data_IF_917323169223
#
_entry.id   IF_917323169223
#
_cell.length_a   1.000
_cell.length_b   1.000
_cell.length_c   1.000
_cell.angle_alpha   90.00
_cell.angle_beta   90.00
_cell.angle_gamma   90.00
#
_symmetry.space_group_name_H-M   'P 1'
#
loop_
_entity.id
_entity.type
_entity.pdbx_description
1 polymer ?
#
# COMPACT_ATOMS: atom_id res chain seq x y z
N UNK A 1 -0.42 48.71 5.27
CA UNK A 1 -1.40 48.73 3.37
C UNK A 1 -0.06 47.57 3.54
N UNK A 2 0.68 46.65 4.48
CA UNK A 2 1.51 45.48 4.51
C UNK A 2 0.84 44.05 4.90
N UNK A 3 0.01 44.16 5.73
CA UNK A 3 -0.68 43.05 6.62
C UNK A 3 -1.82 42.34 5.34
N UNK A 4 -2.12 43.24 4.34
CA UNK A 4 -3.56 42.34 3.40
C UNK A 4 -2.66 41.53 2.31
N UNK A 5 -1.58 42.00 2.11
CA UNK A 5 -0.17 40.84 0.85
C UNK A 5 -0.24 39.81 1.44
N UNK A 6 0.00 39.43 2.90
CA UNK A 6 0.69 38.33 3.46
C UNK A 6 -0.63 37.50 3.78
N UNK A 7 -2.17 38.08 3.91
CA UNK A 7 -3.15 37.09 4.14
C UNK A 7 -3.38 36.46 2.53
N UNK A 8 -3.45 37.48 1.40
CA UNK A 8 -3.47 36.87 -0.04
C UNK A 8 -2.73 35.52 -0.49
N UNK A 9 -1.19 35.84 -0.30
CA UNK A 9 -0.67 35.05 -0.44
C UNK A 9 -0.66 33.99 0.43
N UNK A 10 -1.03 33.90 1.25
CA UNK A 10 -1.10 32.80 2.45
C UNK A 10 -2.42 31.63 1.57
N UNK A 11 -3.26 32.66 1.55
CA UNK A 11 -4.98 32.44 0.88
C UNK A 11 -4.40 30.90 -0.69
N UNK A 12 -3.77 32.14 -1.26
CA UNK A 12 -3.83 31.97 -2.76
C UNK A 12 -2.72 30.14 -2.47
N UNK A 13 -1.56 30.40 -1.99
CA UNK A 13 -0.65 28.78 -1.48
C UNK A 13 -1.70 27.39 -1.07
N UNK A 14 -2.69 27.56 -0.05
CA UNK A 14 -3.85 26.89 0.78
C UNK A 14 -4.46 26.50 -0.75
N UNK A 15 -4.87 27.80 -1.85
CA UNK A 15 -6.08 26.93 -2.85
C UNK A 15 -5.28 26.17 -3.79
N UNK A 16 -4.10 26.61 -4.13
CA UNK A 16 -3.33 26.11 -5.12
C UNK A 16 -2.72 24.49 -4.70
N UNK A 17 -2.64 24.31 -3.53
CA UNK A 17 -2.57 23.04 -2.60
C UNK A 17 -3.66 21.99 -2.80
N UNK A 18 -5.00 22.46 -2.61
CA UNK A 18 -6.46 22.07 -2.44
C UNK A 18 -6.83 21.27 -3.67
N UNK A 19 -6.58 22.79 -4.78
CA UNK A 19 -6.59 21.90 -6.49
C UNK A 19 -5.96 20.90 -6.99
N UNK A 20 -4.46 21.06 -6.08
CA UNK A 20 -3.90 19.40 -6.84
C UNK A 20 -4.25 18.36 -5.89
N UNK A 21 -4.57 18.72 -4.81
CA UNK A 21 -5.32 17.25 -4.59
C UNK A 21 -6.45 17.12 -4.83
N UNK A 22 -7.88 17.83 -4.84
CA UNK A 22 -8.40 17.23 -5.87
C UNK A 22 -8.54 16.69 -6.88
N UNK A 23 -7.23 17.18 -7.94
CA UNK A 23 -6.83 16.70 -9.07
C UNK A 23 -6.29 14.94 -9.48
N UNK A 24 -5.83 14.89 -8.28
CA UNK A 24 -5.49 13.38 -7.45
C UNK A 24 -6.25 12.65 -7.51
N UNK A 25 -7.84 12.66 -7.11
CA UNK A 25 -8.88 11.89 -6.79
C UNK A 25 -9.53 11.70 -8.18
N UNK A 26 -9.45 12.75 -9.07
CA UNK A 26 -10.12 12.41 -10.53
C UNK A 26 -9.76 10.53 -10.88
N UNK A 27 -10.70 10.11 -11.68
CA UNK A 27 -9.97 8.95 -12.33
C UNK A 27 -11.05 7.49 -11.82
N UNK A 28 -10.24 6.36 -11.93
CA UNK A 28 -11.23 5.27 -11.94
C UNK A 28 -10.61 4.51 -10.24
N UNK A 29 -11.29 4.02 -9.67
CA UNK A 29 -11.31 3.98 -7.69
C UNK A 29 -11.84 2.16 -8.06
N UNK A 30 -11.76 1.25 -7.65
CA UNK A 30 -11.56 -0.22 -7.40
C UNK A 30 -12.19 -0.55 -6.01
N UNK A 31 -13.20 -1.24 -5.41
CA UNK A 31 -12.69 -2.15 -4.06
C UNK A 31 -13.87 -2.42 -3.62
N UNK A 32 -13.80 -2.64 -2.18
CA UNK A 32 -15.39 -3.22 -1.79
C UNK A 32 -16.04 -2.64 -0.89
N UNK A 33 -17.59 -3.08 -1.16
CA UNK A 33 -18.50 -2.37 0.02
C UNK A 33 -18.88 -3.36 0.83
N UNK A 34 -19.07 -2.88 2.12
CA UNK A 34 -19.59 -3.78 2.75
C UNK A 34 -20.42 -3.47 3.65
N UNK A 35 -21.91 -3.71 4.38
CA UNK A 35 -22.15 -3.96 5.56
C UNK A 35 -21.46 -3.73 6.68
N UNK A 36 -21.73 -2.75 7.67
CA UNK A 36 -20.87 -2.66 9.25
C UNK A 36 -21.02 -3.72 9.77
N UNK A 37 -21.74 -4.96 9.23
CA UNK A 37 -21.55 -6.73 10.44
C UNK A 37 -20.72 -7.53 9.68
N UNK A 38 -20.77 -7.17 8.18
CA UNK A 38 -20.30 -8.15 7.21
C UNK A 38 -18.61 -7.90 7.28
N UNK A 39 -18.00 -9.07 6.92
CA UNK A 39 -16.61 -9.43 6.85
C UNK A 39 -16.65 -8.88 5.52
N UNK A 40 -15.41 -8.28 5.19
CA UNK A 40 -14.86 -7.62 3.34
C UNK A 40 -15.14 -9.10 2.25
N UNK A 41 -14.57 -10.26 3.24
CA UNK A 41 -15.05 -11.55 1.57
C UNK A 41 -16.65 -11.72 1.25
N UNK A 42 -17.51 -11.27 1.90
CA UNK A 42 -18.43 -11.37 1.70
C UNK A 42 -19.59 -9.37 1.05
N UNK A 43 -18.24 -8.88 1.14
CA UNK A 43 -18.79 -7.78 0.28
C UNK A 43 -18.97 -7.68 -1.06
N UNK A 44 -19.33 -6.46 -1.73
CA UNK A 44 -20.10 -6.01 -2.92
C UNK A 44 -18.54 -5.48 -3.36
N UNK A 45 -18.00 -6.18 -4.65
CA UNK A 45 -17.26 -5.40 -5.35
C UNK A 45 -18.09 -4.02 -5.97
N UNK A 46 -17.17 -2.87 -5.77
CA UNK A 46 -17.48 -1.54 -6.38
C UNK A 46 -16.56 -0.89 -7.25
N UNK A 47 -16.64 -0.18 -8.15
CA UNK A 47 -16.20 0.48 -9.04
C UNK A 47 -16.65 2.21 -8.84
N UNK A 48 -15.79 3.03 -8.79
CA UNK A 48 -16.47 4.62 -9.47
C UNK A 48 -15.46 5.37 -10.04
N UNK A 49 -15.98 5.87 -11.06
CA UNK A 49 -14.93 6.66 -12.21
C UNK A 49 -15.92 7.88 -12.36
N UNK A 50 -14.99 9.22 -11.28
CA UNK A 50 -15.14 10.44 -11.58
C UNK A 50 -14.52 11.29 -11.56
N UNK A 51 -14.80 12.79 -12.04
CA UNK A 51 -13.54 13.64 -12.21
C UNK A 51 -14.80 15.34 -11.33
N UNK A 52 -14.12 15.60 -10.75
CA UNK A 52 -14.46 17.08 -9.72
C UNK A 52 -13.79 18.28 -11.11
N UNK A 53 -15.08 19.22 -10.61
CA UNK A 53 -14.45 20.48 -11.51
C UNK A 53 -13.46 21.02 -10.34
N UNK A 54 -12.19 22.24 -10.73
CA UNK A 54 -11.54 22.79 -9.90
C UNK A 54 -12.10 23.78 -8.78
N UNK A 55 -13.12 24.40 -10.23
CA UNK A 55 -13.47 25.67 -9.83
C UNK A 55 -14.59 25.93 -8.83
N UNK A 56 -15.56 25.05 -9.37
CA UNK A 56 -17.05 24.51 -8.31
C UNK A 56 -16.85 23.94 -7.18
N UNK A 57 -16.09 22.47 -7.32
CA UNK A 57 -15.79 21.58 -6.29
C UNK A 57 -16.89 20.15 -6.64
N UNK A 58 -17.91 20.68 -7.73
CA UNK A 58 -18.74 19.66 -7.99
C UNK A 58 -18.04 18.25 -8.64
N UNK A 59 -18.47 16.99 -8.29
CA UNK A 59 -18.07 15.50 -8.69
C UNK A 59 -19.11 15.11 -9.72
N UNK A 60 -19.02 14.71 -10.47
CA UNK A 60 -19.70 14.04 -11.64
C UNK A 60 -18.70 12.55 -12.01
N UNK A 61 -19.66 11.41 -12.30
CA UNK A 61 -19.20 10.23 -12.50
C UNK A 61 -20.39 9.11 -12.83
N UNK A 62 -19.32 8.03 -12.51
CA UNK A 62 -20.50 6.83 -12.35
C UNK A 62 -20.07 5.67 -11.72
N UNK A 63 -20.57 4.79 -10.86
CA UNK A 63 -20.28 3.52 -10.25
C UNK A 63 -20.38 2.46 -10.82
N UNK A 64 -19.84 0.96 -10.41
CA UNK A 64 -20.69 -0.04 -10.60
C UNK A 64 -20.27 -0.90 -9.78
N UNK A 65 -21.51 -1.60 -9.38
CA UNK A 65 -21.54 -2.60 -7.98
C UNK A 65 -21.78 -3.61 -8.78
N UNK A 66 -21.06 -4.79 -8.50
CA UNK A 66 -21.34 -6.42 -8.40
C UNK A 66 -21.45 -7.34 -7.14
N UNK A 67 -22.67 -7.95 -7.43
CA UNK A 67 -22.20 -9.29 -6.39
C UNK A 67 -20.78 -10.47 -7.18
N UNK A 68 -19.91 -10.11 -6.51
CA UNK A 68 -18.83 -10.90 -6.50
C UNK A 68 -18.58 -12.43 -7.02
N UNK A 69 -18.53 -13.17 -8.09
CA UNK A 69 -18.48 -14.49 -8.64
C UNK A 69 -19.94 -14.70 -9.16
N UNK A 70 -20.97 -13.93 -9.46
CA UNK A 70 -22.66 -13.74 -10.10
C UNK A 70 -22.47 -13.27 -11.16
N UNK A 71 -23.33 -12.89 -12.12
CA UNK A 71 -24.08 -12.28 -13.12
C UNK A 71 -24.73 -10.67 -12.91
N UNK A 72 -24.71 -10.50 -11.67
CA UNK A 72 -25.34 -9.13 -11.08
C UNK A 72 -24.91 -8.00 -10.66
N UNK A 73 -25.10 -7.28 -11.55
CA UNK A 73 -24.63 -6.04 -11.06
C UNK A 73 -25.62 -4.85 -11.49
N UNK A 74 -25.01 -3.37 -10.92
CA UNK A 74 -25.59 -2.01 -11.77
C UNK A 74 -25.13 -1.35 -11.40
N UNK A 75 -24.91 -0.45 -12.78
CA UNK A 75 -24.57 0.33 -13.37
C UNK A 75 -25.07 1.73 -12.83
N UNK A 76 -24.43 2.72 -12.13
CA UNK A 76 -25.17 4.32 -11.87
C UNK A 76 -24.29 5.18 -11.60
N UNK A 77 -24.99 6.68 -12.45
CA UNK A 77 -24.37 7.58 -11.90
C UNK A 77 -24.53 8.19 -10.85
N UNK A 78 -22.88 8.81 -10.70
CA UNK A 78 -23.25 9.44 -9.03
C UNK A 78 -22.62 11.32 -9.61
N UNK A 79 -23.34 11.96 -8.67
CA UNK A 79 -23.38 12.98 -8.45
C UNK A 79 -22.59 13.37 -7.08
N UNK A 80 -21.58 14.69 -7.48
CA UNK A 80 -21.19 14.78 -5.47
C UNK A 80 -20.69 16.39 -5.14
N UNK A 81 -19.70 16.10 -4.25
CA UNK A 81 -19.26 17.79 -3.75
C UNK A 81 -17.29 17.27 -2.96
N UNK A 82 -16.41 17.89 -3.68
CA UNK A 82 -15.62 18.23 -2.73
C UNK A 82 -15.68 18.87 -1.56
N UNK A 83 -15.92 18.29 -0.20
CA UNK A 83 -15.89 19.54 1.05
C UNK A 83 -14.47 19.58 1.81
N UNK A 84 -13.71 18.90 1.65
CA UNK A 84 -12.04 19.24 2.23
C UNK A 84 -10.91 18.76 0.85
N UNK A 85 -9.88 18.91 1.36
CA UNK A 85 -8.57 18.32 0.56
C UNK A 85 -8.83 16.47 0.74
N UNK A 86 -8.99 15.53 -0.04
CA UNK A 86 -8.87 14.75 0.23
C UNK A 86 -10.18 14.03 0.04
N UNK A 87 -11.40 14.69 0.20
CA UNK A 87 -12.58 14.12 0.62
C UNK A 87 -13.76 14.53 -0.34
N UNK A 88 -14.51 13.75 -0.78
CA UNK A 88 -15.72 14.02 -1.56
C UNK A 88 -17.01 13.11 -0.87
N UNK A 89 -18.15 14.29 -1.26
CA UNK A 89 -19.40 12.87 -0.67
C UNK A 89 -19.68 13.13 -1.99
N UNK A 90 -20.69 11.93 -2.20
CA UNK A 90 -21.46 11.81 -3.36
C UNK A 90 -22.87 10.55 -2.93
N UNK A 91 -23.51 11.07 -4.13
CA UNK A 91 -24.66 10.23 -4.22
C UNK A 91 -25.30 9.59 -5.33
N UNK A 92 -25.73 8.42 -5.43
CA UNK A 92 -26.07 7.65 -6.73
C UNK A 92 -27.46 8.61 -7.25
N UNK A 93 -27.54 8.93 -8.76
CA UNK A 93 -28.33 10.07 -9.00
C UNK A 93 -29.68 8.72 -9.68
N UNK A 94 -29.14 8.13 -11.02
CA UNK A 94 -29.53 6.86 -11.67
C UNK A 94 -29.22 5.86 -11.78
N UNK A 95 -30.24 4.51 -11.35
CA UNK A 95 -29.86 3.31 -12.13
C UNK A 95 -29.97 3.26 -13.35
N UNK A 96 -28.56 2.99 -14.41
CA UNK A 96 -28.81 3.36 -15.71
C UNK A 96 -29.02 1.91 -16.22
N UNK A 97 -28.66 1.18 -15.69
CA UNK A 97 -28.53 -0.72 -16.22
C UNK A 97 -28.30 -1.32 -14.59
N UNK A 98 -28.97 -2.64 -15.12
CA UNK A 98 -28.48 -3.89 -13.83
C UNK A 98 -29.37 -4.78 -14.44
N UNK A 99 -28.20 -6.07 -13.68
CA UNK A 99 -28.86 -7.32 -13.52
C UNK A 99 -28.99 -7.63 -12.63
N UNK A 100 -30.17 -8.45 -12.09
CA UNK A 100 -30.68 -8.61 -10.65
C UNK A 100 -31.11 -10.30 -10.53
N UNK A 101 -30.85 -10.22 -9.25
CA UNK A 101 -31.20 -11.58 -8.84
C UNK A 101 -32.42 -11.92 -8.49
N UNK A 102 -33.70 -12.93 -8.81
CA UNK A 102 -35.34 -12.93 -8.65
C UNK A 102 -35.13 -12.33 -7.17
N UNK A 103 -35.90 -10.98 -6.20
CA UNK A 103 -36.58 -11.04 -5.43
C UNK A 103 -35.46 -9.67 -4.48
N UNK A 104 -34.04 -9.42 -5.18
CA UNK A 104 -33.04 -8.37 -4.90
C UNK A 104 -33.11 -7.60 -5.69
N UNK A 105 -33.17 -5.98 -5.13
CA UNK A 105 -33.19 -4.92 -5.99
C UNK A 105 -31.60 -4.33 -5.24
N UNK A 106 -31.04 -3.30 -6.19
CA UNK A 106 -29.91 -2.30 -6.39
C UNK A 106 -30.37 -1.00 -5.62
N UNK A 107 -29.80 -1.11 -3.94
CA UNK A 107 -30.44 0.14 -3.73
C UNK A 107 -29.54 1.74 -4.32
N UNK A 108 -30.36 2.73 -3.97
CA UNK A 108 -29.63 4.16 -4.03
C UNK A 108 -28.28 4.23 -3.11
N UNK A 109 -27.65 4.68 -3.37
CA UNK A 109 -26.58 5.14 -1.55
C UNK A 109 -26.14 6.43 -1.72
N UNK A 110 -25.74 7.09 -0.80
CA UNK A 110 -24.44 8.33 -0.24
C UNK A 110 -24.19 8.25 0.59
N UNK A 111 -22.82 8.85 0.39
CA UNK A 111 -21.51 8.70 1.46
C UNK A 111 -20.28 9.62 1.23
N UNK A 112 -19.86 9.62 2.04
CA UNK A 112 -18.66 10.79 2.14
C UNK A 112 -16.98 9.44 2.06
N UNK A 113 -16.05 10.02 1.09
CA UNK A 113 -15.31 9.19 0.79
C UNK A 113 -13.60 10.19 1.52
N UNK A 114 -12.80 9.51 1.79
CA UNK A 114 -11.55 10.66 2.27
C UNK A 114 -10.31 9.62 1.67
N UNK A 115 -9.68 10.25 0.88
CA UNK A 115 -8.57 9.47 0.49
C UNK A 115 -6.79 9.58 1.58
N UNK A 116 -6.93 8.71 2.14
CA UNK A 116 -5.51 9.05 2.64
C UNK A 116 -4.32 8.09 1.99
N UNK A 117 -3.33 9.36 2.11
CA UNK A 117 -2.49 9.33 1.37
C UNK A 117 -1.19 7.86 1.79
N UNK A 118 -1.52 8.05 3.28
CA UNK A 118 -0.49 6.97 3.62
C UNK A 118 -0.59 5.90 3.80
N UNK A 119 -2.34 5.07 3.65
CA UNK A 119 -2.50 4.04 3.30
C UNK A 119 -2.63 3.52 1.72
N UNK A 120 -2.88 4.51 1.26
CA UNK A 120 -3.62 4.74 -0.60
C UNK A 120 -4.48 4.12 -1.16
N UNK A 121 -5.53 4.48 0.52
CA UNK A 121 -7.22 3.81 0.13
C UNK A 121 -8.28 5.17 0.15
N UNK A 122 -9.06 5.30 -0.45
CA UNK A 122 -10.05 6.31 -0.45
C UNK A 122 -11.09 5.27 0.30
N UNK A 123 -11.37 5.75 1.43
CA UNK A 123 -12.73 4.85 2.78
C UNK A 123 -13.65 6.06 2.71
N UNK A 124 -14.83 5.69 3.78
CA UNK A 124 -15.47 6.09 3.88
C UNK A 124 -16.79 5.50 4.21
N UNK A 125 -17.95 5.67 4.68
CA UNK A 125 -19.33 5.69 5.01
C UNK A 125 -19.80 5.83 4.30
N UNK A 126 -21.07 4.51 4.18
CA UNK A 126 -22.37 4.88 3.00
C UNK A 126 -23.31 4.69 3.70
N UNK A 127 -24.25 4.78 3.22
CA UNK A 127 -26.13 4.77 3.37
C UNK A 127 -26.87 4.44 2.43
N UNK A 128 -27.82 3.92 2.43
CA UNK A 128 -29.04 3.51 1.24
C UNK A 128 -29.98 5.10 1.62
N UNK A 129 -30.35 5.03 0.56
CA UNK A 129 -31.59 6.31 0.50
C UNK A 129 -32.90 6.20 0.25
N UNK A 130 -32.81 4.96 -0.13
CA UNK A 130 -34.02 4.20 -0.79
C UNK A 130 -34.50 2.30 -0.10
N UNK A 131 -33.50 1.90 0.44
CA UNK A 131 -33.73 0.91 0.87
C UNK A 131 -33.19 0.76 2.72
N UNK A 132 -34.14 0.65 3.41
CA UNK A 132 -34.38 0.99 4.88
C UNK A 132 -32.92 0.22 5.34
N UNK A 133 -32.80 0.79 6.53
CA UNK A 133 -31.85 0.96 7.90
C UNK A 133 -30.56 0.03 6.74
N UNK A 134 -30.16 0.00 5.80
CA UNK A 134 -28.62 -0.26 5.16
C UNK A 134 -27.61 1.08 5.03
N UNK A 135 -26.54 0.73 5.45
CA UNK A 135 -24.95 1.19 6.05
C UNK A 135 -24.15 0.58 6.08
N UNK A 136 -23.13 0.99 5.65
CA UNK A 136 -21.63 0.58 5.86
C UNK A 136 -20.30 0.88 5.50
N UNK A 137 -19.36 0.36 5.04
CA UNK A 137 -18.25 0.83 4.37
C UNK A 137 -17.88 0.46 3.09
N UNK A 138 -16.98 1.61 2.44
CA UNK A 138 -16.53 1.52 1.76
C UNK A 138 -14.81 1.57 1.33
N UNK A 139 -14.39 0.73 0.86
CA UNK A 139 -12.56 0.75 0.94
C UNK A 139 -12.13 0.45 -0.31
N UNK A 140 -11.67 1.62 -1.03
CA UNK A 140 -11.31 1.75 -2.51
C UNK A 140 -10.01 1.93 -2.87
N UNK A 141 -8.72 1.05 -3.66
CA UNK A 141 -7.51 1.59 -4.31
C UNK A 141 -7.61 2.14 -5.56
N UNK A 142 -6.33 2.99 -5.96
CA UNK A 142 -6.80 3.19 -7.48
C UNK A 142 -6.86 2.47 -8.15
N UNK A 143 -8.08 2.12 -9.65
CA UNK A 143 -7.55 1.09 -10.57
C UNK A 143 -6.95 1.86 -11.51
N UNK A 144 -6.26 0.73 -12.19
CA UNK A 144 -5.84 1.23 -13.86
C UNK A 144 -6.60 0.52 -15.19
N UNK A 145 -7.89 0.35 -14.45
CA UNK A 145 -9.04 0.25 -15.57
C UNK A 145 -10.05 1.28 -15.21
N UNK A 146 -10.73 1.52 -16.03
CA UNK A 146 -11.82 1.95 -16.21
C UNK A 146 -13.30 1.29 -16.73
N UNK A 147 -14.08 1.96 -16.09
CA UNK A 147 -15.46 1.65 -16.04
C UNK A 147 -16.05 1.48 -17.97
N UNK A 148 -16.63 0.23 -18.40
CA UNK A 148 -17.68 0.50 -19.62
C UNK A 148 -18.59 0.20 -19.28
N UNK A 149 -19.57 0.87 -20.23
CA UNK A 149 -20.96 1.42 -19.80
C UNK A 149 -21.31 0.33 -20.67
N UNK A 150 -20.67 -0.45 -22.04
CA UNK A 150 -21.03 -1.52 -22.80
C UNK A 150 -20.53 -2.65 -22.28
N UNK A 151 -19.91 -2.84 -21.12
CA UNK A 151 -19.96 -4.25 -20.88
C UNK A 151 -21.07 -4.84 -19.70
N UNK A 152 -21.63 -5.49 -20.66
CA UNK A 152 -23.04 -6.39 -19.87
C UNK A 152 -22.39 -7.76 -19.02
N UNK A 153 -20.98 -7.85 -19.52
CA UNK A 153 -20.29 -9.38 -18.56
C UNK A 153 -19.78 -8.86 -17.32
N UNK A 154 -19.82 -9.44 -16.36
CA UNK A 154 -19.15 -9.27 -14.78
C UNK A 154 -18.31 -9.26 -14.96
N UNK A 155 -16.85 -8.05 -14.64
CA UNK A 155 -15.69 -8.03 -14.68
C UNK A 155 -15.14 -9.20 -13.80
N UNK A 156 -14.30 -9.52 -14.40
CA UNK A 156 -12.71 -10.53 -13.61
C UNK A 156 -12.66 -10.44 -12.00
N UNK A 157 -13.23 -11.17 -10.88
CA UNK A 157 -13.00 -10.56 -10.02
C UNK A 157 -11.81 -11.92 -8.96
N UNK A 158 -10.64 -11.66 -9.34
CA UNK A 158 -9.64 -12.11 -9.07
C UNK A 158 -8.95 -11.63 -7.77
N UNK A 159 -8.52 -9.79 -7.71
CA UNK A 159 -8.65 -9.28 -7.25
C UNK A 159 -8.91 -8.74 -5.91
N UNK A 160 -10.61 -9.57 -5.61
CA UNK A 160 -11.71 -9.27 -4.93
C UNK A 160 -11.04 -10.33 -3.36
N UNK A 161 -10.25 -11.10 -3.96
CA UNK A 161 -10.05 -12.49 -2.32
C UNK A 161 -8.96 -11.67 -2.15
N UNK A 162 -7.92 -11.40 -3.03
CA UNK A 162 -6.52 -10.53 -2.63
C UNK A 162 -7.25 -9.64 -1.78
N UNK A 163 -7.59 -8.23 -2.61
CA UNK A 163 -7.88 -7.35 -1.64
C UNK A 163 -8.90 -7.46 -0.01
N UNK A 164 -9.58 -8.17 -0.06
CA UNK A 164 -10.20 -8.90 1.51
C UNK A 164 -9.19 -9.34 2.34
N UNK A 165 -8.45 -10.23 1.85
CA UNK A 165 -7.28 -10.53 2.51
C UNK A 165 -6.34 -9.20 2.97
N UNK A 166 -5.52 -8.59 1.95
CA UNK A 166 -5.34 -7.77 2.47
C UNK A 166 -5.38 -6.81 3.38
N UNK A 167 -6.90 -6.17 3.32
CA UNK A 167 -7.54 -5.41 4.34
C UNK A 167 -7.61 -5.84 5.99
N UNK A 168 -7.97 -7.20 5.79
CA UNK A 168 -8.38 -8.30 6.68
C UNK A 168 -6.77 -8.66 7.45
N UNK A 169 -5.67 -8.10 6.63
CA UNK A 169 -4.10 -8.02 7.48
C UNK A 169 -3.78 -6.75 7.86
N UNK A 170 -4.89 -5.50 7.86
CA UNK A 170 -4.16 -4.28 7.61
C UNK A 170 -3.26 -3.53 6.55
N UNK A 171 -2.67 -4.55 5.44
CA UNK A 171 -1.98 -4.32 4.83
C UNK A 171 -2.60 -2.71 4.06
N UNK A 172 -1.51 -1.85 3.54
CA UNK A 172 -1.55 -0.63 2.57
C UNK A 172 -1.92 -0.92 0.85
N UNK A 173 -2.49 -0.15 0.41
CA UNK A 173 -2.92 -0.43 -0.88
C UNK A 173 -1.67 -0.74 -1.85
N UNK A 174 -1.88 -1.59 -2.52
CA UNK A 174 -0.29 -2.25 -3.33
C UNK A 174 0.31 -1.29 -3.52
N UNK A 175 -0.41 -0.47 -4.43
CA UNK A 175 0.74 0.78 -5.34
C UNK A 175 2.02 1.45 -3.79
N UNK A 176 1.07 1.55 -3.01
CA UNK A 176 2.10 2.26 -2.01
C UNK A 176 3.01 1.22 -1.07
N UNK A 177 2.95 -0.10 -1.02
CA UNK A 177 3.62 -1.05 -0.72
C UNK A 177 4.92 -1.32 -1.94
N UNK A 178 4.40 -1.27 -3.04
CA UNK A 178 5.63 -1.17 -4.33
C UNK A 178 6.13 0.29 -3.95
N UNK A 179 5.70 1.23 -3.98
CA UNK A 179 6.93 2.32 -3.68
C UNK A 179 7.15 2.69 -2.70
N UNK A 180 6.96 1.31 -1.56
CA UNK A 180 7.63 1.54 -0.16
C UNK A 180 9.32 0.90 -0.62
N UNK A 181 8.83 -0.73 -0.74
CA UNK A 181 10.67 -1.59 -1.84
C UNK A 181 10.81 -0.47 -2.55
N UNK A 182 10.32 0.00 -3.84
CA UNK A 182 11.51 0.89 -4.55
C UNK A 182 12.48 2.18 -4.02
N UNK A 183 11.71 2.63 -2.94
CA UNK A 183 12.44 3.65 -2.14
C UNK A 183 13.36 3.15 -1.15
N UNK A 184 13.13 1.49 -0.53
CA UNK A 184 13.65 1.28 0.39
C UNK A 184 15.15 1.44 0.30
N UNK A 185 16.13 2.29 1.48
CA UNK A 185 17.65 1.98 1.40
C UNK A 185 18.23 1.49 2.49
N UNK A 186 18.47 0.19 1.88
CA UNK A 186 19.25 -0.51 2.65
C UNK A 186 20.46 -0.24 3.15
N UNK A 187 20.38 -0.09 4.73
CA UNK A 187 21.87 0.03 5.50
C UNK A 187 22.71 -1.31 6.01
N UNK A 188 24.22 -1.17 5.82
CA UNK A 188 24.98 -2.18 6.33
C UNK A 188 24.54 -2.17 7.67
N UNK A 189 24.46 -3.80 8.47
CA UNK A 189 24.44 -4.21 9.55
C UNK A 189 26.32 -4.66 9.91
N UNK A 190 26.44 -3.54 11.26
CA UNK A 190 28.13 -4.06 10.97
C UNK A 190 28.38 -4.77 12.58
N UNK A 191 29.28 -5.36 12.60
CA UNK A 191 29.61 -6.30 13.44
C UNK A 191 31.46 -5.71 14.28
N UNK A 192 31.74 -6.05 15.22
CA UNK A 192 32.59 -5.50 15.78
C UNK A 192 33.80 -6.78 15.39
N UNK A 193 34.96 -6.39 16.10
CA UNK A 193 36.43 -7.50 15.31
C UNK A 193 35.56 -9.01 15.79
N UNK A 194 36.11 -9.82 14.98
CA UNK A 194 36.15 -11.46 15.31
C UNK A 194 34.84 -11.62 16.20
N UNK A 195 33.39 -10.70 15.98
CA UNK A 195 32.64 -10.87 16.60
C UNK A 195 31.07 -11.50 15.75
N UNK A 196 30.03 -12.34 15.81
CA UNK A 196 29.05 -12.68 14.87
C UNK A 196 27.84 -12.12 16.05
N UNK A 197 27.78 -11.57 16.89
CA UNK A 197 26.56 -10.97 18.10
C UNK A 197 26.38 -9.89 16.86
N UNK A 198 24.91 -9.63 17.11
CA UNK A 198 24.01 -8.57 16.55
C UNK A 198 23.80 -7.52 17.68
N UNK A 199 24.04 -6.44 17.21
CA UNK A 199 23.68 -5.14 18.08
C UNK A 199 22.38 -4.62 18.54
N UNK A 200 21.72 -4.43 19.81
CA UNK A 200 20.12 -4.36 19.58
C UNK A 200 20.12 -2.89 19.00
N UNK A 201 20.69 -2.44 18.71
CA UNK A 201 20.59 -0.85 18.10
C UNK A 201 20.09 -0.87 16.51
N UNK A 202 20.27 -2.11 15.50
CA UNK A 202 19.75 -2.62 14.77
C UNK A 202 17.98 -3.36 14.72
N UNK A 203 17.79 -3.30 15.87
CA UNK A 203 16.42 -4.22 15.74
C UNK A 203 15.43 -3.68 15.20
N UNK A 204 15.30 -2.38 15.39
CA UNK A 204 14.88 -1.50 14.57
C UNK A 204 14.23 -1.58 13.64
N UNK A 205 15.78 -1.66 12.28
CA UNK A 205 15.66 -1.31 11.22
C UNK A 205 15.44 -2.84 10.30
N UNK A 206 15.95 -3.97 11.29
CA UNK A 206 15.59 -5.77 10.82
C UNK A 206 13.85 -5.51 10.61
N UNK A 207 13.48 -5.45 11.88
CA UNK A 207 11.96 -5.23 11.99
C UNK A 207 11.15 -4.66 10.43
N UNK A 208 11.95 -3.80 10.24
CA UNK A 208 11.21 -2.89 9.06
C UNK A 208 11.28 -3.73 7.82
N UNK A 209 12.35 -4.04 7.82
CA UNK A 209 12.96 -5.50 6.82
C UNK A 209 11.67 -6.09 6.38
N UNK A 210 11.76 -6.87 7.92
CA UNK A 210 10.66 -7.98 8.39
C UNK A 210 8.63 -7.48 7.42
N UNK A 211 8.60 -6.21 7.98
CA UNK A 211 7.23 -5.55 7.76
C UNK A 211 7.39 -5.56 6.40
N UNK A 212 8.05 -5.01 5.40
CA UNK A 212 8.13 -4.77 4.15
C UNK A 212 8.24 -6.22 3.22
N UNK A 213 8.47 -6.77 3.60
CA UNK A 213 8.76 -8.50 2.72
C UNK A 213 7.71 -9.04 3.44
N UNK A 214 6.73 -9.02 4.13
CA UNK A 214 5.70 -10.12 4.39
C UNK A 214 4.57 -8.83 4.41
N UNK A 215 4.12 -7.89 4.05
CA UNK A 215 3.57 -7.43 3.31
C UNK A 215 3.28 -7.22 1.28
N UNK A 216 4.27 -8.32 1.25
CA UNK A 216 4.39 -8.78 0.06
C UNK A 216 3.82 -10.51 -0.41
N UNK A 217 3.87 -10.74 -1.12
CA UNK A 217 3.76 -12.24 -1.28
C UNK A 217 4.95 -12.64 -2.20
N UNK A 218 5.56 -12.31 -2.36
CA UNK A 218 5.98 -12.85 -3.64
C UNK A 218 8.42 -12.37 -3.01
N UNK A 219 7.98 -11.44 -2.46
CA UNK A 219 9.58 -10.58 -1.88
C UNK A 219 9.82 -11.48 -1.23
N UNK A 220 11.44 -11.10 -1.71
CA UNK A 220 12.23 -12.04 -0.85
C UNK A 220 13.41 -11.03 -0.71
N UNK A 221 14.64 -11.52 0.63
CA UNK A 221 15.25 -10.77 0.72
C UNK A 221 16.88 -11.76 0.82
N UNK A 222 17.56 -11.47 0.18
CA UNK A 222 19.34 -11.59 -0.24
C UNK A 222 19.76 -11.57 0.88
N UNK A 223 20.71 -11.93 1.89
CA UNK A 223 21.58 -11.44 3.06
C UNK A 223 23.36 -11.66 2.79
N UNK A 224 24.02 -11.03 3.11
CA UNK A 224 25.82 -11.44 1.99
C UNK A 224 26.31 -10.59 3.20
N UNK A 225 26.98 -11.67 3.78
CA UNK A 225 28.12 -12.07 4.67
C UNK A 225 29.76 -11.03 4.07
N UNK A 226 30.31 -10.28 4.78
CA UNK A 226 31.67 -10.27 4.93
C UNK A 226 32.32 -9.93 6.04
N UNK A 227 33.78 -10.06 5.85
CA UNK A 227 34.56 -9.66 7.21
C UNK A 227 35.77 -8.65 6.80
N UNK A 228 36.37 -8.28 7.44
CA UNK A 228 37.79 -7.62 7.18
C UNK A 228 38.72 -8.59 6.36
N UNK A 229 39.99 -7.94 6.98
CA UNK A 229 41.27 -8.87 6.26
C UNK A 229 42.12 -9.70 7.14
N UNK A 230 41.45 -9.76 8.25
CA UNK A 230 42.36 -10.30 9.58
C UNK A 230 41.63 -11.55 9.48
N UNK A 231 42.93 -12.80 9.44
CA UNK A 231 42.74 -14.21 9.51
C UNK A 231 42.73 -14.56 8.18
N UNK A 232 42.79 -16.05 8.22
CA UNK A 232 42.62 -17.00 6.75
C UNK A 232 40.99 -16.47 6.13
N UNK A 233 41.11 -17.41 4.74
CA UNK A 233 40.03 -17.19 3.87
C UNK A 233 38.83 -17.68 4.36
N UNK A 234 39.48 -19.28 5.24
CA UNK A 234 38.17 -20.30 5.39
C UNK A 234 37.90 -20.17 6.49
N UNK A 235 38.37 -19.00 7.34
CA UNK A 235 38.04 -18.46 8.27
C UNK A 235 37.01 -17.05 8.59
N UNK A 236 37.40 -16.44 7.75
CA UNK A 236 36.51 -14.99 6.95
C UNK A 236 35.42 -15.66 6.10
N UNK A 237 35.36 -16.80 5.67
CA UNK A 237 34.18 -17.62 5.12
C UNK A 237 33.24 -17.93 6.09
N UNK A 238 33.75 -19.01 6.84
CA UNK A 238 32.93 -19.04 8.12
C UNK A 238 32.56 -18.16 9.08
N UNK A 239 33.23 -16.87 9.52
CA UNK A 239 32.78 -15.91 10.11
C UNK A 239 31.89 -15.02 9.23
N UNK A 240 31.78 -14.72 8.23
CA UNK A 240 30.69 -13.92 7.52
C UNK A 240 29.33 -14.56 7.45
N UNK A 241 30.17 -16.34 7.67
CA UNK A 241 27.96 -17.19 7.24
C UNK A 241 27.66 -17.00 8.62
N UNK A 242 28.57 -17.13 9.47
CA UNK A 242 27.81 -16.82 11.03
C UNK A 242 26.99 -15.60 10.97
N UNK A 243 27.79 -14.36 11.16
CA UNK A 243 26.65 -13.31 10.61
C UNK A 243 26.04 -13.18 9.68
N UNK A 244 25.78 -13.74 8.63
CA UNK A 244 24.54 -13.81 8.03
C UNK A 244 23.45 -14.46 8.72
N UNK A 245 24.23 -15.60 9.30
CA UNK A 245 22.70 -16.68 10.28
C UNK A 245 22.44 -15.78 11.26
N UNK A 246 23.00 -15.23 11.96
CA UNK A 246 22.18 -14.46 12.98
C UNK A 246 21.50 -13.74 12.51
N UNK A 247 21.70 -12.54 11.52
CA UNK A 247 20.58 -11.71 10.89
C UNK A 247 19.00 -12.41 10.15
N UNK A 248 20.04 -13.81 9.47
CA UNK A 248 18.68 -14.50 8.81
C UNK A 248 17.88 -15.27 10.14
N UNK A 249 18.20 -15.96 11.73
CA UNK A 249 17.57 -16.35 13.00
C UNK A 249 17.12 -15.04 13.08
N UNK A 250 17.36 -13.45 13.75
CA UNK A 250 16.48 -12.43 13.99
C UNK A 250 15.39 -12.29 12.87
N UNK A 251 15.67 -12.07 11.88
CA UNK A 251 14.35 -12.18 10.90
C UNK A 251 13.22 -13.11 11.23
N UNK A 252 13.86 -14.28 11.18
CA UNK A 252 12.55 -15.70 11.46
C UNK A 252 11.93 -15.46 12.96
N UNK A 253 13.08 -15.72 13.77
CA UNK A 253 12.36 -14.96 15.45
C UNK A 253 11.30 -13.48 15.37
N UNK A 254 11.51 -12.94 14.38
CA UNK A 254 10.48 -11.97 14.23
C UNK A 254 9.46 -11.91 12.97
N UNK A 255 8.67 -13.10 12.96
CA UNK A 255 7.79 -13.51 11.89
C UNK A 255 8.51 -13.89 10.55
N UNK A 256 9.67 -13.78 9.89
CA UNK A 256 9.33 -13.76 8.18
C UNK A 256 9.97 -15.40 7.72
N UNK A 257 9.42 -15.82 7.29
CA UNK A 257 9.62 -17.29 7.00
C UNK A 257 10.60 -17.42 6.19
N UNK A 258 11.15 -18.68 6.61
CA UNK A 258 12.88 -19.25 5.64
C UNK A 258 12.91 -18.83 4.56
N UNK A 259 11.85 -19.36 4.04
CA UNK A 259 11.88 -19.70 2.40
C UNK A 259 12.01 -18.18 1.81
N UNK A 260 11.84 -16.94 1.97
CA UNK A 260 11.98 -15.89 1.79
C UNK A 260 13.23 -15.40 2.01
N UNK A 261 14.08 -15.96 2.20
CA UNK A 261 15.42 -15.61 3.19
C UNK A 261 16.35 -16.00 2.23
N UNK A 262 17.62 -15.75 1.16
CA UNK A 262 18.52 -16.43 0.31
C UNK A 262 19.91 -15.76 1.31
N UNK A 263 20.73 -16.25 1.82
CA UNK A 263 22.47 -16.24 1.86
C UNK A 263 23.03 -16.53 1.20
N UNK A 264 24.50 -15.60 1.03
CA UNK A 264 25.46 -15.54 0.47
C UNK A 264 26.51 -14.88 2.03
N UNK A 265 27.84 -15.63 1.66
CA UNK A 265 29.11 -15.42 2.37
C UNK A 265 29.74 -14.73 1.42
N UNK A 266 31.05 -13.67 2.07
CA UNK A 266 31.47 -13.67 0.82
C UNK A 266 33.47 -13.76 1.64
N UNK A 267 33.64 -13.63 2.69
CA UNK A 267 34.66 -13.29 4.04
C UNK A 267 34.67 -11.80 3.46
N UNK A 268 36.22 -11.88 3.12
CA UNK A 268 37.06 -10.72 3.27
C UNK A 268 37.17 -10.16 1.39
N UNK A 269 36.60 -10.91 0.74
CA UNK A 269 36.91 -10.89 -0.98
C UNK A 269 36.18 -9.25 -1.59
N UNK A 270 35.08 -8.90 -0.86
CA UNK A 270 34.65 -8.03 -1.33
C UNK A 270 34.40 -6.79 -0.63
N UNK A 271 35.26 -6.16 -0.19
CA UNK A 271 35.65 -5.26 0.62
C UNK A 271 35.27 -3.89 -0.14
N UNK A 272 34.04 -3.07 0.89
CA UNK A 272 33.51 -1.83 0.99
C UNK A 272 34.58 -0.65 1.09
N UNK A 273 35.86 -0.86 1.75
CA UNK A 273 36.98 -0.15 1.81
C UNK A 273 38.36 -0.76 1.62
N UNK A 274 39.38 -0.28 1.73
CA UNK A 274 40.70 -0.98 1.90
C UNK A 274 40.89 -1.05 3.40
N UNK A 275 41.22 -2.58 3.58
CA UNK A 275 41.46 -2.69 4.70
C UNK A 275 42.87 -2.36 5.22
N UNK A 276 43.55 -1.45 5.10
CA UNK A 276 44.72 -0.61 5.27
C UNK A 276 44.49 0.02 6.73
N UNK A 277 43.71 0.17 6.94
CA UNK A 277 43.19 1.56 8.25
C UNK A 277 41.82 0.46 8.98
N UNK A 278 42.19 1.01 9.93
CA UNK A 278 41.06 0.75 11.43
C UNK A 278 39.29 0.94 11.12
N UNK A 279 38.98 2.18 10.19
CA UNK A 279 38.23 2.33 9.77
C UNK A 279 37.84 1.56 8.92
N UNK A 280 38.47 1.54 7.58
CA UNK A 280 38.12 0.90 6.16
C UNK A 280 38.21 -0.87 7.25
N UNK A 281 38.61 -1.41 8.01
CA UNK A 281 38.49 -2.76 8.48
C UNK A 281 36.61 -2.95 9.22
N UNK A 282 36.57 -1.63 9.77
CA UNK A 282 35.07 -1.50 10.64
C UNK A 282 34.32 -1.03 9.49
N UNK A 283 34.36 -0.71 8.37
CA UNK A 283 33.43 -0.98 7.45
C UNK A 283 33.04 -1.91 6.79
N UNK A 284 34.34 -2.78 6.24
CA UNK A 284 34.24 -4.71 5.86
C UNK A 284 33.70 -4.94 6.67
N UNK A 285 33.40 -5.21 7.98
CA UNK A 285 33.21 -5.97 9.18
C UNK A 285 31.43 -6.28 8.64
N UNK A 286 30.71 -6.59 8.35
CA UNK A 286 28.97 -6.24 7.68
C UNK A 286 28.64 -7.33 7.14
N UNK A 287 27.26 -6.95 7.53
CA UNK A 287 26.06 -7.59 6.36
C UNK A 287 25.13 -6.35 5.31
N UNK A 288 25.10 -7.33 4.37
CA UNK A 288 24.49 -5.92 3.29
C UNK A 288 23.32 -6.85 2.76
N UNK A 289 22.16 -6.56 2.80
CA UNK A 289 21.00 -6.80 2.01
C UNK A 289 20.57 -6.40 0.46
N UNK A 290 19.56 -6.75 -0.25
CA UNK A 290 18.86 -7.02 -0.96
C UNK A 290 17.45 -7.39 -1.45
N UNK A 291 16.40 -7.07 -1.80
CA UNK A 291 15.25 -7.63 -2.42
C UNK A 291 15.61 -8.28 -3.87
N UNK A 292 15.08 -9.65 -3.52
CA UNK A 292 15.07 -10.03 -4.62
C UNK A 292 13.72 -11.28 -5.24
#
# INVERSE_FOLDING_TARGET
MMRLGLLLIAIIFNLSSVFAQLDFLNGSWQGILTTFDQPYEKGTAIWFDFVIDKESGDMKGESRCETPFTPYFAYKNIDGQATEAFTVEYKDVIIGYQENQSGRVWCHQKGTLTYDPDTGYLTGDWKSTDCRSISGKITLFRSQHKLSKTDTVTLYHSWFNNMAFELNKGWNAYYVREAEVRNFQFQPVYFDHDKDELKTEFDSYLKDIVRVIESHTDLRIKIIGHTDSNGTDEYNIALSRRRADKIKQFLIDNGLREDRIVIEFRGETDPRMSNSSAIGKQLNRRVDFEFI
#
